data_IF_528962040255
#
_entry.id   IF_528962040255
#
_cell.length_a   1.000
_cell.length_b   1.000
_cell.length_c   1.000
_cell.angle_alpha   90.00
_cell.angle_beta   90.00
_cell.angle_gamma   90.00
#
_symmetry.space_group_name_H-M   'P 1'
#
loop_
_entity.id
_entity.type
_entity.pdbx_description
1 polymer ?
#
# COMPACT_ATOMS: atom_id res chain seq x y z
N UNK A 1 -8.54 -28.64 -12.41
CA UNK A 1 -7.53 -28.84 -13.69
C UNK A 1 -6.88 -29.52 -12.77
N UNK A 2 -5.44 -30.41 -13.26
CA UNK A 2 -4.67 -30.94 -12.42
C UNK A 2 -3.21 -30.44 -13.20
N UNK A 3 -2.19 -30.44 -12.41
CA UNK A 3 -0.97 -30.20 -12.92
C UNK A 3 0.20 -31.19 -11.98
N UNK A 4 0.62 -31.97 -12.87
CA UNK A 4 1.61 -32.76 -12.18
C UNK A 4 3.16 -32.89 -12.42
N UNK A 5 3.83 -32.74 -11.88
CA UNK A 5 5.79 -32.17 -12.28
C UNK A 5 6.28 -33.67 -10.85
N UNK A 6 7.31 -34.13 -11.82
CA UNK A 6 8.11 -34.77 -10.65
C UNK A 6 9.52 -34.16 -11.21
N UNK A 7 10.22 -34.38 -9.85
CA UNK A 7 11.59 -33.99 -9.90
C UNK A 7 12.41 -34.92 -9.61
N UNK A 8 13.15 -35.67 -10.44
CA UNK A 8 13.75 -37.29 -10.20
C UNK A 8 15.29 -36.86 -9.08
N UNK A 9 15.68 -37.64 -8.25
CA UNK A 9 16.79 -37.33 -7.49
C UNK A 9 18.28 -36.90 -8.38
N UNK A 10 18.92 -35.68 -7.98
CA UNK A 10 20.16 -35.27 -8.86
C UNK A 10 18.72 -34.58 -10.17
N UNK A 11 17.76 -33.99 -10.58
CA UNK A 11 17.63 -33.17 -11.60
C UNK A 11 17.45 -32.14 -11.42
N UNK A 12 18.06 -31.51 -12.37
CA UNK A 12 17.76 -29.78 -12.33
C UNK A 12 16.90 -29.30 -13.18
N UNK A 13 15.63 -29.97 -13.29
CA UNK A 13 14.38 -29.35 -13.99
C UNK A 13 13.42 -30.71 -13.64
N UNK A 14 12.05 -29.64 -13.69
CA UNK A 14 10.76 -31.16 -13.05
C UNK A 14 10.19 -31.39 -14.51
N UNK A 15 9.72 -32.24 -14.29
CA UNK A 15 9.29 -33.25 -15.67
C UNK A 15 7.88 -33.09 -15.10
N UNK A 16 6.80 -32.70 -16.71
CA UNK A 16 5.43 -32.68 -16.11
C UNK A 16 4.91 -34.41 -16.56
N UNK A 17 3.96 -35.14 -15.53
CA UNK A 17 3.11 -35.94 -15.77
C UNK A 17 1.78 -36.21 -15.55
N UNK A 18 1.45 -37.34 -16.04
CA UNK A 18 -0.07 -37.30 -16.42
C UNK A 18 -0.46 -37.81 -14.91
N UNK A 19 -1.60 -37.07 -14.38
CA UNK A 19 -2.12 -36.95 -13.25
C UNK A 19 -2.83 -38.82 -13.05
N UNK A 20 -2.72 -39.42 -14.17
CA UNK A 20 -3.12 -40.96 -13.50
C UNK A 20 -1.83 -41.42 -13.35
N UNK A 21 -1.02 -40.81 -13.32
CA UNK A 21 0.36 -41.28 -12.81
C UNK A 21 1.21 -40.98 -11.53
N UNK A 22 0.44 -40.64 -10.53
CA UNK A 22 0.62 -39.89 -9.55
C UNK A 22 0.96 -40.79 -8.38
N UNK A 23 0.75 -42.64 -8.42
CA UNK A 23 0.81 -42.87 -7.47
C UNK A 23 2.23 -43.87 -7.57
N UNK A 24 2.70 -44.04 -9.72
CA UNK A 24 3.82 -44.49 -9.85
C UNK A 24 4.74 -43.80 -9.20
N UNK A 25 4.46 -41.94 -9.40
CA UNK A 25 5.23 -40.95 -9.26
C UNK A 25 5.70 -40.50 -7.95
N UNK A 26 4.63 -40.72 -6.80
CA UNK A 26 4.89 -40.64 -5.20
C UNK A 26 5.89 -42.02 -4.99
N UNK A 27 6.07 -43.48 -6.23
CA UNK A 27 6.65 -44.55 -5.54
C UNK A 27 8.33 -43.99 -5.92
N UNK A 28 8.46 -43.10 -6.92
CA UNK A 28 10.03 -42.45 -7.71
C UNK A 28 10.54 -41.88 -6.54
N UNK A 29 12.10 -42.36 -7.08
CA UNK A 29 13.13 -41.52 -6.16
C UNK A 29 12.82 -39.65 -6.47
N UNK A 30 13.04 -38.80 -5.76
CA UNK A 30 12.89 -37.45 -5.88
C UNK A 30 11.88 -36.92 -5.33
N UNK A 31 11.35 -35.85 -5.81
CA UNK A 31 9.76 -35.04 -5.26
C UNK A 31 9.03 -35.08 -6.06
N UNK A 32 7.71 -34.54 -5.97
CA UNK A 32 6.39 -34.36 -6.74
C UNK A 32 6.05 -32.98 -6.00
N UNK A 33 5.43 -32.33 -7.30
CA UNK A 33 4.41 -31.10 -6.84
C UNK A 33 3.00 -31.59 -7.82
N UNK A 34 2.26 -31.55 -7.31
CA UNK A 34 0.89 -31.54 -7.61
C UNK A 34 -0.14 -29.94 -6.99
N UNK A 35 -0.45 -29.95 -8.52
CA UNK A 35 -1.28 -28.19 -8.55
C UNK A 35 -2.56 -28.47 -8.86
N UNK A 36 -3.16 -28.29 -7.94
CA UNK A 36 -4.82 -28.85 -8.21
C UNK A 36 -5.99 -26.93 -8.42
N UNK A 37 -5.58 -26.87 -9.50
CA UNK A 37 -7.21 -25.51 -9.41
C UNK A 37 -8.31 -25.41 -10.41
N UNK A 38 -9.55 -25.31 -9.70
CA UNK A 38 -10.25 -25.12 -9.66
C UNK A 38 -11.28 -26.70 -9.65
N UNK A 39 -11.26 -26.96 -8.51
CA UNK A 39 -11.32 -28.59 -7.92
C UNK A 39 -12.80 -28.06 -6.92
N UNK A 40 -13.10 -29.74 -7.25
CA UNK A 40 -14.42 -29.83 -6.23
C UNK A 40 -14.10 -30.26 -5.27
N UNK A 41 -15.25 -30.63 -3.99
CA UNK A 41 -14.53 -31.22 -2.76
C UNK A 41 -14.41 -32.43 -3.18
N UNK A 42 -14.75 -33.56 -3.90
CA UNK A 42 -14.59 -35.02 -4.05
C UNK A 42 -13.13 -35.39 -4.64
N UNK A 43 -12.72 -34.13 -5.65
CA UNK A 43 -11.64 -34.54 -6.10
C UNK A 43 -10.74 -34.15 -4.98
N UNK A 44 -10.30 -32.80 -3.81
CA UNK A 44 -9.25 -32.56 -2.97
C UNK A 44 -9.61 -33.68 -2.10
N UNK A 45 -10.50 -34.54 -1.63
CA UNK A 45 -10.99 -35.44 -1.14
C UNK A 45 -10.66 -37.06 -1.38
N UNK A 46 -10.20 -37.05 -2.83
CA UNK A 46 -9.50 -38.26 -3.38
C UNK A 46 -8.17 -37.90 -3.11
N UNK A 47 -7.73 -36.96 -3.68
CA UNK A 47 -6.23 -36.28 -2.93
C UNK A 47 -5.48 -36.87 -2.08
N UNK A 48 -6.66 -36.34 -1.24
CA UNK A 48 -6.26 -36.82 0.39
C UNK A 48 -5.89 -37.76 0.90
N UNK A 49 -7.39 -38.58 0.10
CA UNK A 49 -6.84 -40.69 0.63
C UNK A 49 -5.49 -40.96 0.03
N UNK A 50 -5.08 -40.36 -1.43
CA UNK A 50 -3.70 -40.82 -1.33
C UNK A 50 -2.33 -40.60 -0.70
N UNK A 51 -2.81 -39.13 -0.59
CA UNK A 51 -1.21 -38.46 0.48
C UNK A 51 -1.60 -38.80 1.87
N UNK A 52 -2.36 -39.10 2.20
CA UNK A 52 -3.42 -39.35 4.23
C UNK A 52 -3.11 -38.19 4.44
N UNK A 53 -3.53 -36.74 4.09
CA UNK A 53 -4.24 -35.73 4.76
C UNK A 53 -4.78 -35.71 5.51
N UNK A 54 -4.48 -34.49 6.97
CA UNK A 54 -5.70 -34.61 8.15
C UNK A 54 -6.88 -34.29 7.69
N UNK A 55 -7.99 -34.75 8.03
CA UNK A 55 -9.23 -34.47 7.62
C UNK A 55 -9.48 -32.88 8.54
N UNK A 56 -8.49 -32.47 9.39
CA UNK A 56 -8.79 -30.90 9.75
C UNK A 56 -8.31 -29.53 8.97
N UNK A 57 -7.15 -30.40 8.24
CA UNK A 57 -6.63 -29.57 7.35
C UNK A 57 -7.40 -30.00 6.17
N UNK A 58 -8.22 -30.41 5.33
CA UNK A 58 -8.88 -30.77 4.49
C UNK A 58 -10.48 -30.26 4.36
N UNK A 59 -10.37 -29.79 6.12
CA UNK A 59 -12.03 -28.76 6.18
C UNK A 59 -11.19 -27.16 5.63
N UNK A 60 -10.26 -26.95 6.03
CA UNK A 60 -9.19 -25.43 5.76
C UNK A 60 -9.79 -25.54 4.00
N UNK A 61 -9.03 -26.67 3.23
CA UNK A 61 -9.02 -26.77 2.01
C UNK A 61 -10.62 -26.70 0.96
N UNK A 62 -11.58 -26.94 1.85
CA UNK A 62 -12.97 -27.52 1.26
C UNK A 62 -13.98 -25.58 1.52
N UNK A 63 -13.53 -25.63 2.35
CA UNK A 63 -14.41 -24.63 3.56
C UNK A 63 -13.11 -22.97 3.14
N UNK A 64 -13.58 -22.35 2.46
CA UNK A 64 -12.87 -21.15 2.53
C UNK A 64 -12.63 -20.44 4.20
N UNK A 65 -10.85 -20.55 4.38
CA UNK A 65 -10.15 -19.99 5.41
C UNK A 65 -10.36 -19.03 5.25
N UNK A 66 -10.78 -17.31 5.61
CA UNK A 66 -10.44 -16.02 6.01
C UNK A 66 -9.23 -15.74 6.37
N UNK A 67 -8.17 -16.46 6.87
CA UNK A 67 -6.84 -15.70 7.74
C UNK A 67 -6.08 -16.58 6.79
N UNK A 68 -4.65 -16.30 6.30
CA UNK A 68 -3.90 -16.92 6.40
C UNK A 68 -3.15 -17.66 7.61
N UNK A 69 -2.45 -19.08 7.58
CA UNK A 69 -2.00 -19.54 8.71
C UNK A 69 -1.40 -20.56 8.22
N UNK A 70 -0.54 -21.41 9.35
CA UNK A 70 0.27 -22.48 9.34
C UNK A 70 0.69 -23.02 10.39
N UNK A 71 -0.18 -24.38 9.76
CA UNK A 71 0.09 -25.86 10.60
C UNK A 71 0.80 -26.48 10.45
N UNK A 72 1.80 -27.44 11.66
CA UNK A 72 2.79 -28.30 11.75
C UNK A 72 2.44 -29.38 12.10
N UNK A 73 2.13 -30.71 11.14
CA UNK A 73 1.48 -31.85 11.61
C UNK A 73 3.40 -33.09 11.22
N UNK A 74 3.24 -34.17 11.56
CA UNK A 74 4.69 -35.09 11.99
C UNK A 74 5.29 -35.09 10.90
N UNK A 75 4.98 -34.96 9.85
CA UNK A 75 5.54 -34.88 7.91
C UNK A 75 5.45 -34.16 7.25
N UNK A 76 4.55 -33.44 7.46
CA UNK A 76 4.11 -31.83 6.43
C UNK A 76 3.84 -30.84 7.19
N UNK A 77 4.27 -29.78 6.43
CA UNK A 77 3.67 -28.42 7.06
C UNK A 77 2.48 -28.35 6.14
N UNK A 78 1.18 -27.74 6.34
CA UNK A 78 0.10 -27.37 5.93
C UNK A 78 -0.04 -25.45 6.18
N UNK A 79 -0.16 -24.93 4.89
CA UNK A 79 0.26 -23.20 4.76
C UNK A 79 -1.45 -23.01 4.04
N UNK A 80 -1.67 -22.25 5.00
CA UNK A 80 -3.03 -21.27 4.11
C UNK A 80 -2.75 -19.91 3.84
N UNK A 81 -2.65 -19.13 2.72
CA UNK A 81 -1.93 -18.48 1.80
C UNK A 81 -3.15 -17.75 1.21
N UNK A 82 -2.84 -16.42 0.55
CA UNK A 82 -3.78 -15.66 -0.42
C UNK A 82 -2.60 -15.16 -1.28
N UNK A 83 -3.11 -14.99 -2.32
CA UNK A 83 -2.43 -14.48 -3.51
C UNK A 83 -3.10 -12.97 -4.35
N UNK A 84 -2.65 -12.60 -5.14
CA UNK A 84 -3.52 -11.57 -5.66
C UNK A 84 -4.21 -11.83 -7.03
N UNK A 85 -5.16 -11.64 -7.35
CA UNK A 85 -6.01 -12.17 -8.99
C UNK A 85 -5.76 -10.89 -9.58
N UNK A 86 -5.32 -10.73 -10.82
CA UNK A 86 -5.43 -9.43 -11.34
C UNK A 86 -7.27 -8.89 -12.28
N UNK A 87 -7.58 -8.56 -11.47
CA UNK A 87 -8.81 -7.76 -11.67
C UNK A 87 -8.66 -5.97 -11.28
N UNK A 88 -8.49 -5.20 -12.47
CA UNK A 88 -8.34 -3.93 -12.65
C UNK A 88 -9.38 -3.16 -12.25
N UNK A 89 -10.60 -3.99 -11.59
CA UNK A 89 -11.75 -3.56 -11.28
C UNK A 89 -12.07 -3.43 -9.44
N UNK A 90 -11.58 -4.58 -9.06
CA UNK A 90 -11.61 -4.72 -7.94
C UNK A 90 -10.45 -5.58 -7.23
N UNK A 91 -10.10 -4.76 -5.76
CA UNK A 91 -8.72 -5.55 -5.13
C UNK A 91 -9.42 -6.92 -4.62
N UNK A 92 -8.79 -8.20 -5.21
CA UNK A 92 -9.78 -9.04 -5.03
C UNK A 92 -8.60 -10.42 -4.79
N UNK A 93 -8.00 -10.85 -3.97
CA UNK A 93 -7.21 -12.07 -3.09
C UNK A 93 -8.00 -13.20 -3.03
N UNK A 94 -7.32 -14.31 -3.78
CA UNK A 94 -8.46 -15.64 -3.28
C UNK A 94 -6.80 -16.60 -2.66
N UNK A 95 -7.63 -17.36 -2.18
CA UNK A 95 -6.98 -18.24 -1.21
C UNK A 95 -6.02 -19.34 -1.93
N UNK A 96 -5.10 -19.98 -1.54
CA UNK A 96 -4.73 -20.94 -1.58
C UNK A 96 -4.09 -21.61 -0.60
N UNK A 97 -3.73 -23.23 -0.70
CA UNK A 97 -3.36 -24.01 0.33
C UNK A 97 -2.41 -24.90 -0.44
N UNK A 98 -1.81 -25.39 0.82
CA UNK A 98 -0.14 -26.19 0.20
C UNK A 98 0.05 -27.16 1.57
N UNK A 99 0.49 -27.80 0.71
CA UNK A 99 0.67 -29.11 1.78
C UNK A 99 2.37 -29.46 1.82
N UNK A 100 3.65 -29.36 2.30
CA UNK A 100 4.87 -29.16 2.29
C UNK A 100 5.27 -30.33 2.93
N UNK A 101 6.07 -31.36 2.62
CA UNK A 101 6.43 -32.60 3.13
C UNK A 101 7.84 -32.68 2.25
N UNK A 102 8.36 -33.98 3.17
CA UNK A 102 10.33 -34.03 2.55
C UNK A 102 9.94 -34.56 1.19
N UNK A 103 9.09 -34.77 0.49
CA UNK A 103 9.61 -35.56 -0.89
C UNK A 103 8.28 -35.04 -1.85
N UNK A 104 6.97 -34.50 -1.47
CA UNK A 104 6.10 -33.64 -1.58
C UNK A 104 5.79 -31.54 -1.31
N UNK A 105 5.30 -31.64 -2.67
CA UNK A 105 4.23 -29.76 -2.43
C UNK A 105 3.15 -30.65 -3.20
N UNK A 106 1.85 -30.12 -2.32
CA UNK A 106 0.24 -30.66 -3.00
C UNK A 106 -0.08 -28.99 -2.54
N UNK A 107 -1.07 -27.97 -3.70
CA UNK A 107 -1.54 -27.14 -3.88
C UNK A 107 -2.81 -26.95 -4.33
N UNK A 108 -3.69 -26.38 -3.71
CA UNK A 108 -4.96 -25.88 -3.97
C UNK A 108 -5.20 -24.51 -4.02
N UNK A 109 -5.83 -24.63 -5.16
CA UNK A 109 -6.62 -23.08 -5.33
C UNK A 109 -7.67 -22.70 -6.17
N UNK A 110 -8.88 -22.38 -5.97
CA UNK A 110 -9.68 -22.37 -6.68
C UNK A 110 -9.50 -21.23 -7.96
N UNK A 111 -8.46 -20.04 -8.14
CA UNK A 111 -8.40 -19.48 -9.19
C UNK A 111 -7.26 -19.93 -9.57
N UNK A 112 -6.87 -19.63 -10.99
CA UNK A 112 -5.65 -19.91 -11.58
C UNK A 112 -4.63 -18.98 -11.30
N UNK A 113 -4.22 -18.29 -9.89
CA UNK A 113 -2.82 -17.55 -9.80
C UNK A 113 -2.17 -17.27 -10.00
N UNK A 114 -1.31 -16.04 -10.72
CA UNK A 114 -0.26 -15.76 -11.84
C UNK A 114 0.78 -16.48 -11.56
N UNK A 115 1.37 -16.12 -10.16
CA UNK A 115 2.44 -16.80 -9.45
C UNK A 115 2.60 -18.10 -9.56
N UNK A 116 1.51 -19.22 -9.87
CA UNK A 116 1.38 -20.56 -9.58
C UNK A 116 1.84 -21.04 -11.30
N UNK A 117 0.73 -19.86 -11.71
CA UNK A 117 0.90 -19.98 -13.37
C UNK A 117 2.95 -19.72 -14.01
N UNK A 118 3.00 -18.71 -13.52
CA UNK A 118 4.73 -18.60 -13.33
C UNK A 118 5.82 -19.52 -13.16
N UNK A 119 5.62 -20.13 -11.95
CA UNK A 119 6.48 -20.99 -11.39
C UNK A 119 6.03 -22.51 -12.18
N UNK A 120 5.07 -22.68 -12.40
CA UNK A 120 4.84 -23.73 -13.72
C UNK A 120 5.72 -23.94 -14.89
N UNK A 121 5.83 -22.58 -15.50
CA UNK A 121 6.18 -22.43 -16.34
C UNK A 121 7.96 -23.04 -16.39
N UNK A 122 8.49 -22.19 -15.23
CA UNK A 122 10.26 -22.18 -15.05
C UNK A 122 10.36 -23.23 -13.87
N UNK A 123 9.38 -23.67 -13.25
CA UNK A 123 9.91 -25.07 -13.23
C UNK A 123 10.39 -26.73 -13.38
N UNK A 124 10.52 -25.95 -14.97
CA UNK A 124 11.19 -26.92 -16.18
C UNK A 124 12.16 -26.24 -16.62
N UNK A 125 12.46 -25.23 -16.26
CA UNK A 125 13.79 -24.53 -17.07
C UNK A 125 14.98 -25.59 -15.88
N UNK A 126 16.36 -25.59 -17.07
CA UNK A 126 17.41 -26.49 -16.02
C UNK A 126 18.33 -25.19 -15.32
N UNK A 127 18.00 -25.64 -13.71
CA UNK A 127 18.53 -25.26 -13.03
C UNK A 127 17.95 -24.24 -12.25
N UNK A 128 17.00 -23.82 -12.55
CA UNK A 128 15.43 -23.23 -11.83
C UNK A 128 15.50 -23.55 -10.51
N UNK A 129 15.47 -24.81 -10.20
CA UNK A 129 15.10 -25.11 -9.02
C UNK A 129 16.45 -25.13 -8.04
N UNK A 130 17.59 -25.26 -9.08
CA UNK A 130 18.94 -25.74 -7.93
C UNK A 130 18.84 -26.80 -7.01
N UNK A 131 19.18 -26.84 -6.07
CA UNK A 131 19.04 -27.77 -5.14
C UNK A 131 17.95 -27.64 -4.57
N UNK A 132 16.92 -27.02 -4.47
CA UNK A 132 16.03 -26.69 -3.78
C UNK A 132 14.80 -28.45 -3.87
N UNK A 133 14.12 -28.45 -2.85
CA UNK A 133 13.29 -29.38 -2.79
C UNK A 133 11.69 -28.39 -2.92
N UNK A 134 10.68 -29.35 -2.40
CA UNK A 134 9.46 -29.11 -1.91
C UNK A 134 8.97 -27.56 -1.75
N UNK A 135 9.73 -27.20 -0.51
CA UNK A 135 9.67 -26.30 0.05
C UNK A 135 10.39 -25.06 -0.85
N UNK A 136 11.44 -25.17 -1.40
CA UNK A 136 11.95 -24.07 -1.79
C UNK A 136 11.17 -24.08 -3.11
N UNK A 137 10.28 -24.53 -4.06
CA UNK A 137 9.27 -24.57 -4.68
C UNK A 137 7.89 -23.75 -4.21
N UNK A 138 7.79 -24.30 -3.03
CA UNK A 138 6.71 -22.97 -1.86
C UNK A 138 6.98 -21.90 -2.12
N UNK A 139 8.20 -22.24 -1.41
CA UNK A 139 8.68 -20.47 -0.91
C UNK A 139 9.27 -19.19 -2.34
N UNK A 140 9.15 -19.73 -3.73
CA UNK A 140 9.03 -19.58 -5.07
C UNK A 140 8.10 -18.65 -5.47
N UNK A 141 6.56 -20.08 -5.26
CA UNK A 141 5.26 -19.36 -5.34
C UNK A 141 5.06 -18.28 -4.51
N UNK A 142 5.72 -18.44 -3.27
CA UNK A 142 5.12 -17.28 -2.02
C UNK A 142 6.23 -16.10 -2.70
N UNK A 143 7.09 -15.93 -2.31
CA UNK A 143 7.84 -14.89 -3.42
C UNK A 143 7.27 -13.97 -4.53
N UNK A 144 6.60 -15.02 -4.97
CA UNK A 144 6.32 -14.31 -7.04
C UNK A 144 4.71 -13.69 -6.25
N UNK A 145 3.99 -14.36 -5.27
CA UNK A 145 2.80 -13.96 -4.60
C UNK A 145 3.25 -12.59 -4.39
N UNK A 146 4.39 -12.31 -2.94
CA UNK A 146 4.26 -11.16 -2.47
C UNK A 146 4.88 -10.03 -3.50
N UNK A 147 5.73 -10.05 -4.31
CA UNK A 147 5.90 -8.99 -5.18
C UNK A 147 4.59 -8.49 -5.77
N UNK A 148 3.15 -9.28 -6.51
CA UNK A 148 2.29 -8.58 -6.55
C UNK A 148 1.55 -7.72 -6.06
N UNK A 149 1.66 -8.17 -4.93
CA UNK A 149 1.19 -6.85 -3.98
C UNK A 149 1.98 -5.32 -3.98
N UNK A 150 2.96 -5.36 -4.46
CA UNK A 150 3.90 -4.05 -4.62
C UNK A 150 2.92 -2.83 -5.51
N UNK A 151 2.64 -3.34 -6.87
CA UNK A 151 1.73 -2.39 -7.32
C UNK A 151 0.84 -2.09 -7.08
N UNK A 152 -0.29 -2.78 -6.08
CA UNK A 152 -1.38 -2.76 -5.47
C UNK A 152 -1.06 -1.47 -4.56
N UNK A 153 0.09 -1.57 -3.59
CA UNK A 153 0.38 -0.39 -2.54
C UNK A 153 0.98 0.83 -3.36
N UNK A 154 1.50 0.63 -4.46
CA UNK A 154 2.12 1.69 -4.90
C UNK A 154 0.61 2.56 -5.53
N UNK A 155 -0.30 1.93 -6.40
CA UNK A 155 -1.51 2.61 -6.89
C UNK A 155 -2.75 3.38 -6.02
N UNK A 156 -2.48 2.42 -4.64
CA UNK A 156 -3.13 2.72 -3.45
C UNK A 156 -2.54 4.21 -2.69
N UNK A 157 -0.90 4.18 -2.77
CA UNK A 157 -0.59 5.28 -2.33
C UNK A 157 -0.48 6.36 -3.27
N UNK A 158 -0.43 6.42 -4.94
CA UNK A 158 -0.56 7.51 -5.15
C UNK A 158 -2.19 8.28 -5.20
N UNK A 159 -3.44 7.53 -5.55
CA UNK A 159 -4.28 8.02 -4.78
C UNK A 159 -4.76 8.36 -3.36
N UNK A 160 -4.06 8.15 -2.70
CA UNK A 160 -4.05 8.63 -1.32
C UNK A 160 -3.46 10.01 -1.69
N UNK A 161 -2.23 9.85 -2.28
CA UNK A 161 -1.66 11.61 -2.41
C UNK A 161 -2.36 12.93 -3.16
N UNK A 162 -3.43 12.08 -4.49
CA UNK A 162 -4.07 12.53 -5.21
C UNK A 162 -5.06 12.89 -4.13
N UNK A 163 -5.83 12.71 -3.42
CA UNK A 163 -7.16 12.65 -2.12
C UNK A 163 -6.61 13.97 -1.26
N UNK A 164 -5.13 13.77 -0.91
CA UNK A 164 -4.44 14.41 -0.35
C UNK A 164 -4.78 15.97 -0.65
N UNK A 165 -4.30 16.02 -1.91
CA UNK A 165 -3.66 17.70 -2.65
C UNK A 165 -5.27 18.27 -2.86
N UNK A 166 -6.46 17.36 -3.26
CA UNK A 166 -7.81 17.79 -3.47
C UNK A 166 -8.61 18.25 -2.21
N UNK A 167 -8.10 17.75 -0.86
CA UNK A 167 -8.46 17.83 0.30
C UNK A 167 -8.29 18.96 1.29
N UNK A 168 -7.16 19.87 0.44
CA UNK A 168 -6.43 20.83 0.95
C UNK A 168 -7.08 21.85 -0.15
N UNK A 169 -7.90 21.89 -1.61
CA UNK A 169 -8.24 22.78 -2.45
C UNK A 169 -10.04 22.79 -1.53
N UNK A 170 -10.46 22.20 -0.78
CA UNK A 170 -11.81 21.95 -0.36
C UNK A 170 -12.85 21.14 -1.31
N UNK A 171 -12.00 20.24 -1.70
CA UNK A 171 -13.06 19.19 -3.06
C UNK A 171 -13.73 18.96 -2.11
N UNK A 172 -15.04 18.71 -2.12
CA UNK A 172 -16.42 17.86 -1.36
C UNK A 172 -16.28 16.38 -1.45
N UNK A 173 -15.52 15.69 -3.32
CA UNK A 173 -15.95 14.50 -3.60
C UNK A 173 -14.81 13.72 -2.67
N UNK A 174 -14.01 14.19 -2.36
CA UNK A 174 -12.39 13.62 -1.67
C UNK A 174 -13.19 12.14 -0.26
N UNK A 175 -14.75 13.08 0.08
CA UNK A 175 -14.82 12.36 1.32
C UNK A 175 -15.27 10.77 0.99
N UNK A 176 -15.94 10.51 -0.14
CA UNK A 176 -16.79 9.18 -0.89
C UNK A 176 -15.14 8.45 -0.69
N UNK A 177 -14.31 9.41 -1.73
CA UNK A 177 -13.25 8.73 -1.99
C UNK A 177 -12.15 7.95 -1.00
N UNK A 178 -12.10 8.72 -0.11
CA UNK A 178 -11.56 8.67 1.25
C UNK A 178 -11.93 6.87 1.61
N UNK A 179 -13.52 7.30 2.07
CA UNK A 179 -13.83 6.31 2.51
C UNK A 179 -13.85 4.82 1.84
N UNK A 180 -14.08 4.58 0.30
CA UNK A 180 -13.25 3.95 -0.28
C UNK A 180 -11.69 3.48 -0.47
N UNK A 181 -10.84 3.91 -0.02
CA UNK A 181 -9.45 3.50 0.10
C UNK A 181 -9.12 3.36 1.66
N UNK A 182 -9.84 3.51 2.65
CA UNK A 182 -9.98 3.30 3.59
C UNK A 182 -10.53 1.75 3.86
N UNK A 183 -11.18 1.77 3.17
CA UNK A 183 -11.82 0.07 2.90
C UNK A 183 -11.40 -0.90 2.32
N UNK A 184 -10.49 -0.33 1.11
CA UNK A 184 -9.61 -1.07 0.46
C UNK A 184 -8.20 -1.42 1.11
N UNK A 185 -7.92 -0.23 2.48
CA UNK A 185 -6.72 -0.41 3.14
C UNK A 185 -7.00 -1.80 4.00
N UNK A 186 -8.12 -1.36 4.27
CA UNK A 186 -8.67 -2.19 5.41
C UNK A 186 -8.63 -4.19 5.30
N UNK A 187 -8.92 -4.15 4.05
CA UNK A 187 -8.90 -5.31 3.37
C UNK A 187 -7.94 -5.79 3.06
N UNK A 188 -6.88 -5.39 2.67
CA UNK A 188 -5.54 -5.61 2.71
C UNK A 188 -4.87 -5.50 3.98
N UNK A 189 -5.27 -5.10 5.05
CA UNK A 189 -4.59 -5.31 6.02
C UNK A 189 -5.01 -6.68 6.66
N UNK A 190 -6.02 -6.92 6.30
CA UNK A 190 -7.00 -8.06 6.79
C UNK A 190 -6.29 -9.87 6.59
N UNK A 191 -5.29 -9.30 5.28
CA UNK A 191 -4.57 -10.35 5.02
C UNK A 191 -3.01 -10.41 4.87
N UNK A 192 -2.50 -9.36 4.56
CA UNK A 192 -1.16 -9.11 4.54
C UNK A 192 -0.79 -9.13 5.88
N UNK A 193 -1.38 -8.49 6.98
CA UNK A 193 -1.04 -9.22 8.80
C UNK A 193 -0.78 -10.72 8.73
N UNK A 194 -1.87 -11.49 9.00
CA UNK A 194 -1.62 -12.90 8.89
C UNK A 194 -0.90 -13.31 7.88
N UNK A 195 -0.23 -12.73 6.43
CA UNK A 195 0.60 -13.67 5.73
C UNK A 195 2.07 -12.73 6.37
N UNK A 196 1.79 -11.72 6.91
CA UNK A 196 3.66 -12.06 7.69
C UNK A 196 4.01 -12.51 8.75
N UNK A 197 2.64 -12.92 9.79
CA UNK A 197 2.61 -13.94 10.98
C UNK A 197 2.75 -15.35 11.00
N UNK A 198 2.28 -15.50 9.20
CA UNK A 198 2.04 -16.91 8.67
C UNK A 198 3.90 -17.04 8.57
N UNK A 199 4.45 -16.24 7.44
CA UNK A 199 5.84 -16.21 7.11
C UNK A 199 7.16 -16.05 7.80
N UNK A 200 6.74 -15.28 9.59
CA UNK A 200 7.86 -15.07 10.38
C UNK A 200 7.45 -16.60 10.74
N UNK A 201 6.94 -17.56 11.07
CA UNK A 201 6.90 -18.83 11.57
C UNK A 201 7.23 -19.52 10.82
N UNK A 202 7.30 -19.79 9.36
CA UNK A 202 7.80 -20.70 8.12
C UNK A 202 9.00 -19.91 8.62
N UNK A 203 9.72 -19.01 8.72
CA UNK A 203 11.29 -18.52 8.69
C UNK A 203 11.54 -18.61 9.54
N UNK A 204 11.06 -18.51 10.68
CA UNK A 204 11.88 -18.65 12.11
C UNK A 204 11.84 -20.42 12.94
N UNK A 205 10.79 -21.20 12.60
CA UNK A 205 10.46 -22.62 13.50
C UNK A 205 11.15 -23.81 12.76
N UNK A 206 11.32 -24.25 13.10
CA UNK A 206 11.57 -25.83 12.35
C UNK A 206 10.37 -26.46 12.71
N UNK A 207 9.61 -26.61 11.33
CA UNK A 207 8.43 -26.87 10.58
C UNK A 207 8.89 -28.59 9.62
N UNK A 208 7.83 -29.25 9.79
CA UNK A 208 8.36 -30.76 9.35
C UNK A 208 8.02 -30.01 7.72
N UNK A 209 8.82 -30.99 6.81
CA UNK A 209 9.26 -30.21 5.37
C UNK A 209 9.85 -29.31 5.09
N UNK A 210 10.26 -27.90 5.93
CA UNK A 210 10.98 -26.94 5.53
C UNK A 210 12.09 -26.80 5.53
N UNK A 211 13.39 -26.89 5.21
CA UNK A 211 14.38 -27.29 4.65
C UNK A 211 14.99 -25.80 5.33
N UNK A 212 16.43 -25.57 5.52
CA UNK A 212 16.85 -24.08 6.30
C UNK A 212 17.02 -23.30 4.88
N UNK A 213 17.71 -23.51 3.62
CA UNK A 213 16.99 -22.47 2.46
C UNK A 213 15.68 -21.63 2.08
N UNK A 214 14.91 -22.80 2.29
CA UNK A 214 13.63 -22.33 2.07
C UNK A 214 13.18 -21.34 3.28
N UNK A 215 13.35 -21.69 4.81
CA UNK A 215 12.89 -20.83 5.73
C UNK A 215 13.81 -19.23 5.36
N UNK A 216 15.06 -19.34 4.94
CA UNK A 216 15.60 -18.21 4.84
C UNK A 216 14.78 -17.31 3.51
N UNK A 217 14.95 -18.18 2.42
CA UNK A 217 13.30 -17.07 1.10
C UNK A 217 12.07 -16.65 2.11
N UNK A 218 11.34 -17.92 2.86
CA UNK A 218 10.18 -17.09 3.78
C UNK A 218 10.68 -16.07 4.63
N UNK A 219 12.09 -15.93 5.22
CA UNK A 219 12.38 -14.21 6.01
C UNK A 219 12.29 -13.78 4.80
N UNK A 220 12.44 -13.29 3.43
CA UNK A 220 12.75 -12.54 2.56
C UNK A 220 10.93 -12.28 2.57
N UNK A 221 10.17 -13.18 2.06
CA UNK A 221 8.50 -13.15 1.91
C UNK A 221 8.13 -12.41 2.95
N UNK A 222 8.49 -12.44 4.48
CA UNK A 222 7.92 -11.97 5.61
C UNK A 222 8.30 -10.50 5.49
N UNK A 223 9.41 -10.22 5.39
CA UNK A 223 9.98 -8.87 5.82
C UNK A 223 9.34 -7.89 4.04
N UNK A 224 9.21 -8.76 2.85
CA UNK A 224 8.04 -8.03 1.76
C UNK A 224 6.66 -7.49 2.57
N UNK A 225 6.07 -8.40 2.98
CA UNK A 225 4.79 -8.39 3.32
C UNK A 225 4.68 -7.38 5.19
N UNK A 226 5.58 -7.48 5.43
CA UNK A 226 6.13 -6.04 6.54
C UNK A 226 6.13 -4.96 6.14
N UNK A 227 6.93 -4.68 5.06
CA UNK A 227 6.70 -3.54 4.26
C UNK A 227 5.44 -2.86 3.57
N UNK A 228 4.91 -4.01 3.04
CA UNK A 228 3.65 -3.60 2.40
C UNK A 228 2.48 -3.20 3.74
N UNK A 229 2.28 -4.33 5.17
CA UNK A 229 1.73 -3.53 6.25
C UNK A 229 1.95 -1.92 7.09
N UNK A 230 3.30 -1.81 6.62
CA UNK A 230 4.41 -0.99 7.11
C UNK A 230 3.26 0.66 6.00
N UNK A 231 3.12 0.15 4.79
CA UNK A 231 2.39 1.41 4.05
C UNK A 231 1.19 1.39 4.12
N UNK A 232 0.46 0.17 4.22
CA UNK A 232 -0.88 -0.09 4.82
C UNK A 232 -1.38 1.11 5.97
N UNK A 233 -0.42 0.31 6.97
CA UNK A 233 -0.67 1.68 8.05
C UNK A 233 -0.78 3.13 8.01
N UNK A 234 0.53 3.17 7.25
CA UNK A 234 1.02 5.04 6.91
C UNK A 234 -0.14 5.46 6.26
N UNK A 235 -0.96 4.74 4.74
CA UNK A 235 -1.71 5.16 4.31
C UNK A 235 -3.01 5.61 4.86
N UNK A 236 -3.59 4.64 6.01
CA UNK A 236 -4.82 4.88 7.24
C UNK A 236 -4.57 6.02 7.70
N UNK A 237 -3.20 6.57 8.44
CA UNK A 237 -2.93 7.35 9.02
C UNK A 237 -2.82 8.69 8.30
N UNK A 238 -2.50 8.87 7.03
CA UNK A 238 -2.74 10.09 5.63
C UNK A 238 -4.26 9.95 5.88
N UNK A 239 -5.08 9.05 5.07
CA UNK A 239 -6.23 9.24 4.83
C UNK A 239 -6.88 9.55 6.36
N UNK A 240 -6.84 9.31 7.79
CA UNK A 240 -7.32 10.33 8.60
C UNK A 240 -7.06 11.51 8.84
N UNK A 241 -5.43 11.67 8.34
CA UNK A 241 -5.48 13.28 8.34
C UNK A 241 -6.07 14.33 7.13
N UNK A 242 -6.28 13.48 6.06
CA UNK A 242 -6.83 14.18 4.60
C UNK A 242 -8.43 14.50 5.33
N UNK A 243 -9.15 13.73 5.91
CA UNK A 243 -10.20 14.60 6.67
C UNK A 243 -10.34 15.35 7.32
N UNK A 244 -9.40 15.77 8.35
CA UNK A 244 -9.31 16.78 9.06
C UNK A 244 -8.75 18.23 8.50
N UNK A 245 -8.13 17.77 7.44
CA UNK A 245 -7.42 18.82 6.35
C UNK A 245 -8.19 19.57 5.44
N UNK A 246 -9.15 18.26 5.19
CA UNK A 246 -10.64 18.57 4.28
C UNK A 246 -11.65 19.97 5.20
N UNK A 247 -11.75 19.12 6.27
CA UNK A 247 -12.57 20.00 7.23
C UNK A 247 -11.92 21.31 7.54
N UNK A 248 -10.79 21.51 7.86
CA UNK A 248 -9.90 23.09 8.03
C UNK A 248 -10.65 24.12 6.85
N UNK A 249 -10.07 23.52 5.66
CA UNK A 249 -10.23 24.07 4.72
C UNK A 249 -11.49 23.99 4.53
N UNK A 250 -12.73 24.20 4.20
CA UNK A 250 -14.44 24.06 4.70
C UNK A 250 -14.28 25.05 5.40
N UNK A 251 -13.72 24.98 6.63
CA UNK A 251 -14.09 25.97 7.75
C UNK A 251 -13.49 27.25 7.51
N UNK A 252 -12.48 27.02 6.68
CA UNK A 252 -11.18 28.31 6.39
C UNK A 252 -12.43 29.05 5.48
N UNK A 253 -12.99 28.69 4.39
CA UNK A 253 -13.50 29.13 3.00
C UNK A 253 -14.86 29.56 4.00
N UNK A 254 -15.75 28.87 4.84
CA UNK A 254 -16.62 29.32 5.65
C UNK A 254 -16.98 31.03 6.35
N UNK A 255 -15.19 31.14 6.74
CA UNK A 255 -15.04 32.14 7.83
C UNK A 255 -14.65 33.13 6.64
N UNK A 256 -14.08 32.91 5.39
CA UNK A 256 -14.00 34.23 4.24
C UNK A 256 -15.19 34.87 4.05
N UNK A 257 -16.46 33.43 3.84
CA UNK A 257 -17.38 34.14 3.70
C UNK A 257 -18.27 34.80 4.46
N UNK A 258 -17.83 34.51 5.77
CA UNK A 258 -18.74 35.20 7.01
C UNK A 258 -17.76 36.49 6.98
N UNK A 259 -16.80 36.96 6.64
CA UNK A 259 -16.10 37.82 6.72
C UNK A 259 -16.24 38.90 5.58
N UNK A 260 -16.91 38.63 4.62
CA UNK A 260 -17.44 39.47 3.50
C UNK A 260 -18.62 40.01 3.37
N UNK A 261 -19.42 39.20 4.00
CA UNK A 261 -20.82 39.27 4.89
C UNK A 261 -21.07 40.16 5.54
N UNK A 262 -20.24 39.93 6.61
CA UNK A 262 -20.00 40.74 7.95
C UNK A 262 -19.63 42.10 7.33
N UNK A 263 -18.63 42.53 6.25
CA UNK A 263 -18.08 43.63 6.31
C UNK A 263 -19.31 44.92 5.01
N UNK A 264 -19.61 43.78 4.40
CA UNK A 264 -20.87 44.25 3.67
C UNK A 264 -22.34 44.91 4.68
N UNK A 265 -22.50 44.32 5.34
CA UNK A 265 -23.36 44.20 6.48
C UNK A 265 -22.96 45.33 6.92
N UNK A 266 -21.73 45.16 8.06
CA UNK A 266 -21.40 46.99 7.98
C UNK A 266 -21.45 48.21 7.72
N UNK A 267 -20.91 47.93 6.27
CA UNK A 267 -21.06 49.56 5.17
C UNK A 267 -22.65 49.47 5.35
N UNK A 268 -23.31 48.59 4.86
CA UNK A 268 -24.63 48.52 4.42
C UNK A 268 -25.78 49.50 5.29
N UNK A 269 -25.58 49.10 6.56
CA UNK A 269 -26.34 49.03 7.82
C UNK A 269 -26.18 50.77 8.04
N UNK A 270 -25.52 51.49 7.84
CA UNK A 270 -25.55 53.19 8.44
C UNK A 270 -26.13 53.94 7.17
N UNK A 271 -25.26 53.36 5.86
CA UNK A 271 -25.96 53.76 5.03
C UNK A 271 -27.89 53.50 4.62
N UNK A 272 -27.94 52.81 4.77
CA UNK A 272 -29.31 52.56 4.98
C UNK A 272 -29.94 53.34 6.23
N UNK A 273 -29.65 53.59 7.51
CA UNK A 273 -30.01 54.61 8.04
C UNK A 273 -29.81 55.74 8.04
N UNK A 274 -29.15 56.20 7.13
CA UNK A 274 -29.17 57.46 6.73
C UNK A 274 -30.13 57.75 5.38
N UNK A 275 -30.27 57.13 4.78
CA UNK A 275 -31.39 56.66 3.50
C UNK A 275 -32.53 56.85 4.00
N UNK A 276 -32.63 56.23 5.09
CA UNK A 276 -33.96 56.06 6.24
C UNK A 276 -34.48 56.73 6.52
N UNK A 277 -33.71 58.08 7.33
CA UNK A 277 -33.88 59.21 7.82
C UNK A 277 -34.35 60.28 7.08
N UNK A 278 -33.79 60.19 5.97
CA UNK A 278 -33.91 61.58 4.52
C UNK A 278 -34.96 61.01 3.96
N UNK A 279 -35.13 59.28 4.09
CA UNK A 279 -36.88 59.22 3.45
C UNK A 279 -38.05 59.88 4.21
N UNK A 280 -37.92 59.87 5.51
CA UNK A 280 -39.29 60.53 6.52
C UNK A 280 -39.80 61.69 6.69
N UNK A 281 -41.29 61.31 6.43
CA UNK A 281 -42.12 62.17 5.87
C UNK A 281 -41.88 63.75 7.19
N UNK A 282 -41.05 64.00 7.37
CA UNK A 282 -41.37 65.30 8.48
C UNK A 282 -41.17 66.06 8.29
N UNK A 283 -42.77 67.00 9.26
CA UNK A 283 -42.82 68.48 8.64
C UNK A 283 -41.51 69.19 8.73
N UNK A 284 -40.87 69.18 9.50
CA UNK A 284 -39.69 70.07 10.09
C UNK A 284 -38.57 69.39 9.73
N UNK A 285 -38.16 69.42 8.96
CA UNK A 285 -36.49 69.19 8.23
C UNK A 285 -35.85 70.06 7.83
N UNK A 286 -34.83 70.75 8.68
CA UNK A 286 -34.17 72.05 8.00
C UNK A 286 -33.27 71.44 6.69
N UNK A 287 -32.62 70.42 7.07
CA UNK A 287 -31.52 69.87 5.92
C UNK A 287 -32.56 69.77 4.72
N UNK A 288 -33.31 69.10 4.14
CA UNK A 288 -33.90 69.52 2.92
C UNK A 288 -34.80 71.01 2.32
N UNK A 289 -34.45 71.92 2.90
CA UNK A 289 -34.79 73.06 2.75
C UNK A 289 -33.54 73.82 1.99
N UNK A 290 -32.36 72.92 1.96
CA UNK A 290 -31.16 73.55 1.69
C UNK A 290 -30.94 73.27 0.09
N UNK A 291 -30.25 73.77 -0.33
CA UNK A 291 -30.04 73.94 -1.76
C UNK A 291 -29.40 72.60 -1.96
N UNK A 292 -28.26 72.41 -0.85
CA UNK A 292 -27.04 71.22 -1.17
C UNK A 292 -27.58 70.03 -0.59
N UNK A 293 -28.62 69.85 0.49
CA UNK A 293 -29.00 69.10 1.26
C UNK A 293 -28.53 67.32 0.83
N UNK A 294 -29.38 67.69 -0.49
CA UNK A 294 -28.98 66.17 -1.35
C UNK A 294 -27.73 65.52 -0.86
N UNK A 295 -26.73 66.54 -1.89
CA UNK A 295 -24.99 66.49 -1.75
C UNK A 295 -24.44 66.10 -0.60
N UNK A 296 -25.41 66.95 0.01
CA UNK A 296 -24.24 66.50 1.73
C UNK A 296 -24.84 65.34 1.90
N UNK A 297 -26.06 64.98 1.74
CA UNK A 297 -26.46 63.40 2.58
C UNK A 297 -25.87 62.33 2.14
N UNK A 298 -25.15 62.33 0.78
CA UNK A 298 -24.92 61.80 -0.23
C UNK A 298 -23.24 61.54 -0.03
N UNK A 299 -22.48 62.87 0.55
CA UNK A 299 -21.52 62.67 0.95
C UNK A 299 -21.21 62.23 2.37
N UNK A 300 -21.89 62.56 3.43
CA UNK A 300 -22.02 61.65 4.53
C UNK A 300 -21.74 60.30 4.49
N UNK A 301 -22.81 59.62 3.19
CA UNK A 301 -22.86 58.42 2.87
C UNK A 301 -21.50 57.88 2.55
N UNK A 302 -20.80 58.51 1.47
CA UNK A 302 -19.54 58.11 1.19
C UNK A 302 -18.54 58.35 1.56
N UNK A 303 -18.61 59.55 2.71
CA UNK A 303 -18.23 59.45 3.70
C UNK A 303 -17.57 58.31 4.64
N UNK A 304 -18.66 57.97 5.20
CA UNK A 304 -19.23 57.12 6.19
C UNK A 304 -18.91 55.28 5.32
N UNK A 305 -19.43 55.09 4.08
CA UNK A 305 -18.70 54.19 3.16
C UNK A 305 -17.48 53.96 3.29
N UNK A 306 -16.33 55.01 2.62
CA UNK A 306 -15.65 54.86 2.68
C UNK A 306 -14.19 54.69 4.05
N UNK A 307 -14.82 55.41 5.30
CA UNK A 307 -14.23 55.45 6.70
C UNK A 307 -13.82 53.94 7.13
N UNK A 308 -15.34 53.42 6.53
CA UNK A 308 -15.55 51.80 7.29
C UNK A 308 -14.96 50.98 6.18
N UNK A 309 -14.74 51.22 5.01
CA UNK A 309 -13.90 50.39 3.60
C UNK A 309 -12.24 50.74 4.29
N UNK A 310 -11.95 51.59 4.91
CA UNK A 310 -10.46 51.74 5.39
C UNK A 310 -10.44 50.96 6.26
N UNK A 311 -10.97 51.37 7.26
CA UNK A 311 -11.24 50.66 8.83
C UNK A 311 -11.10 48.85 8.32
N UNK A 312 -12.07 48.41 7.69
CA UNK A 312 -11.96 46.69 7.15
C UNK A 312 -10.50 46.69 6.53
N UNK A 313 -10.42 47.04 5.61
CA UNK A 313 -9.10 46.89 4.74
C UNK A 313 -7.79 47.23 5.86
N UNK A 314 -7.66 47.98 6.28
CA UNK A 314 -6.71 47.85 7.39
C UNK A 314 -6.74 47.01 8.64
N UNK A 315 -7.83 46.56 9.39
CA UNK A 315 -7.85 45.00 9.86
C UNK A 315 -7.55 43.75 9.00
N UNK A 316 -7.41 43.41 7.62
CA UNK A 316 -7.26 43.09 6.80
C UNK A 316 -8.31 42.09 6.60
N UNK A 317 -9.60 42.36 6.71
CA UNK A 317 -10.97 42.01 6.65
C UNK A 317 -11.38 41.92 4.97
N UNK A 318 -11.02 43.07 4.03
CA UNK A 318 -10.76 42.90 3.26
C UNK A 318 -9.13 43.12 2.13
N UNK A 319 -9.57 41.49 2.12
CA UNK A 319 -7.89 41.10 1.27
C UNK A 319 -7.89 39.63 1.46
N UNK A 320 -7.95 38.84 0.35
CA UNK A 320 -8.32 37.58 0.26
C UNK A 320 -7.42 36.86 1.03
N UNK A 321 -6.60 35.45 1.29
CA UNK A 321 -6.03 34.80 1.89
C UNK A 321 -4.95 34.45 0.40
N UNK A 322 -3.86 34.69 0.82
CA UNK A 322 -2.99 34.24 -0.29
C UNK A 322 -3.12 32.93 -0.70
N UNK A 323 -3.95 32.55 -1.66
CA UNK A 323 -3.75 31.06 -2.20
C UNK A 323 -2.23 30.55 -2.42
N UNK A 324 -1.54 30.43 -1.39
CA UNK A 324 -0.26 29.97 -1.78
C UNK A 324 0.36 30.08 -0.53
N UNK A 325 -0.09 30.03 0.61
CA UNK A 325 0.95 29.30 2.06
C UNK A 325 0.23 28.68 2.59
N UNK A 326 -0.11 27.38 1.70
CA UNK A 326 -0.55 26.30 3.03
C UNK A 326 0.67 26.27 3.99
N UNK A 327 0.81 25.69 4.93
CA UNK A 327 1.84 25.43 6.14
C UNK A 327 2.98 24.47 4.81
N UNK A 328 3.61 24.56 4.16
CA UNK A 328 4.68 23.69 3.59
C UNK A 328 5.13 22.71 4.51
N UNK A 329 5.16 22.94 6.11
CA UNK A 329 5.24 22.36 6.83
C UNK A 329 5.12 20.25 6.95
N UNK A 330 3.47 20.29 6.51
CA UNK A 330 3.31 18.97 6.74
C UNK A 330 3.40 18.08 5.43
N UNK A 331 3.60 18.71 4.53
CA UNK A 331 4.18 18.09 3.53
C UNK A 331 5.40 17.61 3.08
N UNK A 332 6.57 18.53 3.52
CA UNK A 332 7.77 17.97 3.38
C UNK A 332 7.89 16.92 4.33
N UNK A 333 7.28 16.84 5.81
CA UNK A 333 7.63 15.98 6.81
C UNK A 333 7.12 14.24 6.31
N UNK A 334 6.22 14.54 5.50
CA UNK A 334 5.52 13.49 5.10
C UNK A 334 6.00 12.73 3.65
N UNK A 335 6.48 13.56 2.92
CA UNK A 335 7.07 13.49 1.56
C UNK A 335 8.75 12.79 1.87
N UNK A 336 9.31 13.24 2.99
CA UNK A 336 10.25 13.24 3.48
C UNK A 336 10.69 11.49 4.06
N UNK A 337 9.51 11.05 4.78
CA UNK A 337 9.20 9.91 5.96
C UNK A 337 8.72 8.80 4.73
N UNK A 338 8.13 9.03 3.47
CA UNK A 338 7.70 8.22 2.24
C UNK A 338 9.07 7.75 1.69
N UNK A 339 9.77 9.25 1.33
CA UNK A 339 10.99 8.85 0.75
C UNK A 339 12.44 8.10 1.51
N UNK A 340 12.12 7.92 3.00
CA UNK A 340 13.21 7.24 3.56
C UNK A 340 13.38 5.74 3.31
N UNK A 341 11.51 5.70 3.30
CA UNK A 341 11.23 3.96 3.23
C UNK A 341 11.42 3.43 1.57
N UNK A 342 11.45 4.17 0.72
CA UNK A 342 11.31 3.89 -0.73
C UNK A 342 13.14 4.41 -1.41
N UNK A 343 14.05 4.53 -0.16
CA UNK A 343 15.58 4.42 -0.71
C UNK A 343 15.57 2.86 -1.27
N UNK A 344 16.01 2.25 -2.22
CA UNK A 344 16.88 1.01 -2.92
C UNK A 344 17.61 0.87 -2.32
N UNK A 345 18.05 0.13 -1.22
CA UNK A 345 19.77 -0.58 -1.26
C UNK A 345 20.42 -0.92 -2.47
N UNK A 346 20.84 0.22 -3.36
CA UNK A 346 21.48 0.28 -4.53
C UNK A 346 22.83 0.58 -3.79
N UNK A 347 23.21 0.48 -2.76
CA UNK A 347 24.52 0.31 -1.80
C UNK A 347 25.54 -1.02 -2.27
N UNK A 348 24.84 -2.11 -2.66
CA UNK A 348 25.47 -3.27 -2.63
C UNK A 348 25.67 -4.10 -3.71
N UNK A 349 25.15 -3.48 -4.38
CA UNK A 349 25.65 -3.98 -5.85
C UNK A 349 27.12 -3.17 -6.49
N UNK A 350 27.45 -1.81 -5.57
CA UNK A 350 29.12 -1.16 -5.45
C UNK A 350 30.23 -2.46 -5.36
N UNK A 351 29.96 -3.31 -4.15
CA UNK A 351 30.60 -4.01 -3.87
C UNK A 351 30.95 -5.31 -4.17
N UNK A 352 30.73 -5.39 -5.08
CA UNK A 352 30.51 -7.30 -5.72
C UNK A 352 31.26 -6.73 -7.07
N UNK A 353 31.59 -5.93 -7.55
CA UNK A 353 32.07 -5.24 -8.55
C UNK A 353 33.87 -5.23 -8.56
N UNK A 354 34.14 -4.78 -7.28
CA UNK A 354 35.93 -4.63 -7.47
C UNK A 354 36.36 -5.87 -7.87
N UNK A 355 36.86 -6.30 -9.17
CA UNK A 355 37.61 -6.94 -9.35
C UNK A 355 38.83 -6.65 -8.97
N UNK A 356 39.69 -8.22 -7.84
CA UNK A 356 41.17 -7.86 -7.99
C UNK A 356 42.01 -7.64 -8.95
N UNK A 357 42.85 -6.60 -8.84
CA UNK A 357 43.60 -5.94 -9.35
C UNK A 357 45.05 -6.70 -9.68
N UNK A 358 45.84 -7.50 -10.84
CA UNK A 358 46.61 -7.83 -10.88
C UNK A 358 47.75 -7.36 -10.66
N UNK A 359 48.43 -7.53 -9.49
CA UNK A 359 49.97 -7.09 -9.63
C UNK A 359 51.07 -7.61 -10.22
N UNK A 360 51.56 -6.20 -11.15
CA UNK A 360 52.68 -7.00 -12.02
C UNK A 360 54.06 -5.92 -11.41
N UNK A 361 54.94 -6.55 -10.83
CA UNK A 361 56.24 -5.91 -10.48
C UNK A 361 56.91 -5.53 -11.31
N UNK A 362 57.97 -4.31 -10.49
CA UNK A 362 59.15 -3.89 -10.62
C UNK A 362 59.89 -3.48 -9.53
N UNK A 363 60.64 -4.25 -9.47
CA UNK A 363 62.09 -3.77 -8.44
C UNK A 363 63.18 -2.72 -8.91
N UNK A 364 63.41 -1.97 -7.84
CA UNK A 364 64.57 -1.25 -7.60
C UNK A 364 64.57 -0.29 -6.83
N UNK A 365 64.80 -0.74 -5.90
CA UNK A 365 66.25 -0.18 -5.53
C UNK A 365 66.99 1.05 -4.68
N UNK A 366 66.99 1.42 -3.72
CA UNK A 366 68.32 2.05 -2.86
C UNK A 366 67.89 2.43 -1.51
N UNK A 367 69.16 1.95 -0.86
CA UNK A 367 69.33 2.79 0.76
C UNK A 367 69.30 3.51 1.45
N UNK A 368 69.07 3.17 2.49
CA UNK A 368 69.16 4.34 3.55
C UNK A 368 69.12 3.11 4.88
N UNK A 369 69.94 3.45 6.18
CA UNK A 369 70.68 2.90 7.31
C UNK A 369 69.94 4.04 8.33
N UNK A 370 69.82 3.83 9.24
CA UNK A 370 69.28 4.56 10.20
C UNK A 370 69.66 5.19 11.31
N UNK A 371 69.49 6.28 12.21
CA UNK A 371 69.69 5.54 13.80
C UNK A 371 68.55 6.06 14.64
N UNK A 372 68.72 5.36 15.91
CA UNK A 372 68.24 5.39 17.57
C UNK A 372 67.72 6.54 18.03
N UNK A 373 66.87 6.79 18.87
CA UNK A 373 66.30 6.32 20.11
C UNK A 373 65.06 6.18 20.46
#
# INVERSE_FOLDING_TARGET
MQYLFHVAAGAERAEPAEAGALEAVRASDGWLWLDVVDFSGEEAMAVARVFGFDPIAMEDVTDLTEFPKVDDYEDHAFVVAHGVTPDPARLHTSEYNAFIGSGLLVTFHREDLPEFSWVRDHVQEPGWLGESGPDGAFARIAEAGARRFQPLIEGLEERVLDVEARAVAGDHTVIGEVQALRRDALMLRKIVGPLRDTFMRLGSEQLAGIGERARLRCQSVRDHYFRIAESLDTAQAVLGAVLETYRSAVAERTNEVMKVLTVFTAILLPLSLVAGIYGMNFVHMPELRWRFGYLWALLVMLVVALALWVYFARRRFVGGPRIGQAPRVVGKGLADLVRLTIKPVTGVAALLTARPGRNGGKAEGDHGSPPAQ
#
